data_IF_214685009139
#
_entry.id   IF_214685009139
#
_cell.length_a   1.000
_cell.length_b   1.000
_cell.length_c   1.000
_cell.angle_alpha   90.00
_cell.angle_beta   90.00
_cell.angle_gamma   90.00
#
_symmetry.space_group_name_H-M   'P 1'
#
loop_
_entity.id
_entity.type
_entity.pdbx_description
1 polymer ?
#
# COMPACT_ATOMS: atom_id res chain seq x y z
N UNK A 1 7.14 12.89 -11.52
CA UNK A 1 5.91 12.44 -11.85
C UNK A 1 4.52 12.32 -11.15
N UNK A 2 3.58 12.21 -12.00
CA UNK A 2 2.20 12.74 -12.09
C UNK A 2 1.63 11.78 -10.40
N UNK A 3 0.44 12.27 -10.19
CA UNK A 3 -0.36 11.40 -8.80
C UNK A 3 -1.00 10.06 -9.45
N UNK A 4 -1.33 10.24 -10.72
CA UNK A 4 -1.65 8.82 -11.16
C UNK A 4 -1.35 8.18 -12.68
N UNK A 5 -1.51 7.18 -13.05
CA UNK A 5 -1.18 6.82 -14.64
C UNK A 5 -2.33 5.38 -14.48
N UNK A 6 -3.33 5.26 -15.53
CA UNK A 6 -3.74 4.10 -15.25
C UNK A 6 -2.95 3.20 -16.26
N UNK A 7 -2.29 2.23 -16.02
CA UNK A 7 -1.52 0.80 -16.52
C UNK A 7 -2.57 -0.25 -17.08
N UNK A 8 -3.44 -0.50 -17.02
CA UNK A 8 -4.48 -1.36 -17.42
C UNK A 8 -4.89 -0.92 -18.70
N UNK A 9 -4.94 0.41 -19.19
CA UNK A 9 -5.33 1.00 -20.35
C UNK A 9 -4.11 1.33 -21.55
N UNK A 10 -3.05 1.72 -20.36
CA UNK A 10 -1.76 2.02 -21.23
C UNK A 10 -1.37 0.53 -22.15
N UNK A 11 -1.01 -0.56 -21.09
CA UNK A 11 -0.32 -1.67 -21.42
C UNK A 11 -1.25 -2.75 -21.52
N UNK A 12 -2.62 -2.89 -21.46
CA UNK A 12 -3.01 -3.90 -21.48
C UNK A 12 -3.31 -5.41 -20.74
N UNK A 13 -4.04 -6.24 -20.97
CA UNK A 13 -4.43 -7.49 -20.28
C UNK A 13 -3.83 -8.69 -20.98
N UNK A 14 -3.46 -8.06 -21.85
CA UNK A 14 -2.39 -9.47 -22.69
C UNK A 14 -1.02 -9.41 -21.78
N UNK A 15 -0.27 -8.43 -21.66
CA UNK A 15 1.05 -8.60 -21.00
C UNK A 15 0.69 -9.77 -19.77
N UNK A 16 1.42 -11.21 -19.52
CA UNK A 16 1.27 -11.71 -18.65
C UNK A 16 1.24 -11.35 -17.04
N UNK A 17 0.44 -12.12 -16.24
CA UNK A 17 1.21 -11.06 -15.38
C UNK A 17 2.32 -11.15 -14.31
N UNK A 18 3.29 -12.35 -14.83
CA UNK A 18 4.88 -12.17 -14.26
C UNK A 18 5.72 -11.49 -14.84
N UNK A 19 4.76 -10.41 -15.51
CA UNK A 19 5.67 -9.26 -16.64
C UNK A 19 5.43 -7.87 -15.88
N UNK A 20 3.91 -7.71 -15.43
CA UNK A 20 3.35 -6.45 -15.29
C UNK A 20 3.99 -5.81 -13.92
N UNK A 21 4.73 -6.32 -13.40
CA UNK A 21 5.63 -5.34 -12.31
C UNK A 21 6.75 -4.69 -12.81
N UNK A 22 7.09 -5.53 -13.79
CA UNK A 22 8.99 -4.87 -14.49
C UNK A 22 8.35 -3.85 -15.40
N UNK A 23 6.99 -4.15 -16.65
CA UNK A 23 6.99 -3.62 -17.21
C UNK A 23 6.37 -1.86 -16.74
N UNK A 24 5.29 -1.87 -15.30
CA UNK A 24 4.71 -0.83 -14.87
C UNK A 24 5.97 -0.34 -14.26
N UNK A 25 6.53 -0.81 -13.46
CA UNK A 25 7.81 0.28 -12.88
C UNK A 25 8.32 0.46 -14.07
N UNK A 26 8.76 -0.12 -15.11
CA UNK A 26 9.95 0.38 -16.08
C UNK A 26 9.41 1.63 -16.89
N UNK A 27 7.69 1.58 -16.98
CA UNK A 27 6.94 2.70 -17.01
C UNK A 27 7.14 3.95 -16.56
N UNK A 28 7.10 3.87 -15.04
CA UNK A 28 7.12 4.73 -13.94
C UNK A 28 8.34 5.49 -13.93
N UNK A 29 9.40 4.69 -14.05
CA UNK A 29 11.01 5.09 -14.01
C UNK A 29 11.18 6.00 -15.50
N UNK A 30 10.28 5.85 -16.43
CA UNK A 30 10.19 6.87 -17.44
C UNK A 30 9.98 8.66 -17.67
N UNK A 31 8.66 8.29 -16.34
CA UNK A 31 8.12 9.34 -16.07
C UNK A 31 9.31 10.73 -15.68
N UNK A 32 9.18 12.19 -16.09
CA UNK A 32 9.43 12.69 -15.63
C UNK A 32 9.00 13.83 -14.25
N UNK A 33 10.11 13.83 -13.55
CA UNK A 33 9.72 14.53 -11.95
C UNK A 33 8.76 15.94 -11.85
N UNK A 34 8.26 16.01 -11.63
CA UNK A 34 7.25 17.02 -10.98
C UNK A 34 8.06 18.50 -10.76
N UNK A 35 9.15 17.95 -9.69
CA UNK A 35 9.97 18.68 -9.18
C UNK A 35 11.67 17.71 -9.16
N UNK A 36 12.38 18.25 -8.04
CA UNK A 36 13.66 17.49 -7.48
C UNK A 36 13.09 16.94 -6.30
N UNK A 37 14.18 15.91 -6.35
CA UNK A 37 13.46 15.27 -4.62
C UNK A 37 13.88 16.41 -3.63
N UNK A 38 12.97 16.47 -2.94
CA UNK A 38 13.20 17.22 -1.66
C UNK A 38 12.51 18.48 -2.09
N UNK A 39 12.53 18.96 -2.88
CA UNK A 39 11.63 20.66 -3.70
C UNK A 39 10.05 20.50 -3.29
N UNK A 40 9.63 19.53 -3.05
CA UNK A 40 8.39 19.68 -2.98
C UNK A 40 7.44 18.22 -2.44
N UNK A 41 6.31 18.71 -2.44
CA UNK A 41 5.15 17.02 -2.15
C UNK A 41 4.15 16.95 -3.10
N UNK A 42 3.61 15.70 -3.38
CA UNK A 42 2.63 15.52 -4.04
C UNK A 42 1.75 14.14 -4.02
N UNK A 43 0.87 13.98 -3.25
CA UNK A 43 0.10 12.66 -3.35
C UNK A 43 0.04 11.53 -4.34
N UNK A 44 1.34 10.49 -4.78
CA UNK A 44 0.83 10.17 -5.80
C UNK A 44 0.90 8.33 -5.55
N UNK A 45 -0.10 7.74 -6.06
CA UNK A 45 -0.16 6.02 -6.41
C UNK A 45 1.09 5.69 -6.79
N UNK A 46 1.81 6.40 -7.56
CA UNK A 46 2.95 5.28 -8.11
C UNK A 46 4.07 5.37 -7.76
N UNK A 47 3.97 6.70 -6.62
CA UNK A 47 5.61 6.56 -5.67
C UNK A 47 5.25 4.91 -4.85
N UNK A 48 4.25 4.86 -4.28
CA UNK A 48 3.76 3.79 -3.50
C UNK A 48 4.03 2.46 -3.87
N UNK A 49 3.80 2.36 -5.58
CA UNK A 49 3.72 1.04 -6.46
C UNK A 49 5.44 0.72 -6.71
N UNK A 50 6.01 1.84 -6.45
CA UNK A 50 7.33 1.99 -6.62
C UNK A 50 8.08 1.63 -5.02
N UNK A 51 7.62 1.80 -4.35
CA UNK A 51 8.03 1.53 -2.96
C UNK A 51 7.62 0.09 -2.55
N UNK A 52 6.83 -0.07 -3.26
CA UNK A 52 6.27 -1.68 -3.08
C UNK A 52 7.15 -2.73 -3.41
N UNK A 53 7.77 -2.07 -5.21
CA UNK A 53 8.43 -2.82 -5.92
C UNK A 53 10.22 -3.04 -5.31
N UNK A 54 10.60 -1.87 -4.28
CA UNK A 54 11.59 -1.77 -3.74
C UNK A 54 11.59 -2.64 -2.66
N UNK A 55 10.43 -2.64 -1.85
CA UNK A 55 10.57 -3.36 -0.43
C UNK A 55 10.64 -5.13 -1.01
N UNK A 56 9.79 -5.49 -2.30
CA UNK A 56 9.79 -6.83 -3.12
C UNK A 56 11.78 -7.29 -3.24
N UNK A 57 12.23 -6.07 -3.94
CA UNK A 57 13.61 -6.76 -4.31
C UNK A 57 14.49 -6.49 -3.08
N UNK A 58 14.03 -5.99 -1.98
CA UNK A 58 15.26 -6.16 -0.68
C UNK A 58 14.99 -6.90 -0.03
N UNK A 59 13.43 -7.67 -0.10
CA UNK A 59 13.08 -8.75 1.03
C UNK A 59 13.31 -10.14 -0.02
N UNK A 60 12.93 -9.82 -1.30
CA UNK A 60 13.26 -11.56 -2.33
C UNK A 60 11.67 -11.73 -1.99
N UNK A 61 10.90 -11.28 -1.06
CA UNK A 61 8.84 -11.44 -1.00
C UNK A 61 8.40 -10.50 -1.04
N UNK A 62 6.75 -10.98 -1.02
CA UNK A 62 5.60 -10.16 -1.51
C UNK A 62 5.56 -9.35 -0.30
N UNK A 63 4.49 -8.46 -0.91
CA UNK A 63 4.61 -7.42 0.44
C UNK A 63 3.18 -7.99 1.43
N UNK A 64 2.76 -8.60 0.65
CA UNK A 64 1.09 -9.46 1.36
C UNK A 64 2.00 -10.50 2.53
N UNK A 65 2.88 -10.91 2.11
CA UNK A 65 3.77 -12.06 3.44
C UNK A 65 4.38 -11.30 4.41
N UNK A 66 5.43 -10.06 3.67
CA UNK A 66 5.67 -9.61 5.00
C UNK A 66 4.91 -8.49 5.90
N UNK A 67 3.87 -8.11 5.26
CA UNK A 67 3.23 -7.70 6.19
C UNK A 67 2.67 -8.42 6.90
N UNK A 68 1.71 -9.85 6.49
CA UNK A 68 1.54 -10.63 7.30
C UNK A 68 2.41 -11.15 8.24
N UNK A 69 3.49 -11.54 7.96
CA UNK A 69 4.78 -12.18 9.30
C UNK A 69 4.89 -10.89 10.09
N UNK A 70 4.86 -9.63 9.69
CA UNK A 70 5.76 -8.86 10.33
C UNK A 70 4.87 -8.15 11.28
N UNK A 71 3.66 -7.26 10.69
CA UNK A 71 2.94 -6.52 11.29
C UNK A 71 1.45 -7.05 11.91
N UNK A 72 0.87 -7.68 10.72
CA UNK A 72 -0.69 -8.11 11.12
C UNK A 72 -0.51 -9.27 12.18
N UNK A 73 0.22 -10.36 11.76
CA UNK A 73 0.42 -11.54 12.73
C UNK A 73 0.60 -11.02 13.97
N UNK A 74 1.73 -10.36 14.36
CA UNK A 74 2.42 -10.32 15.54
C UNK A 74 1.50 -9.45 16.35
N UNK A 75 0.44 -8.29 15.88
CA UNK A 75 -0.24 -7.64 16.37
C UNK A 75 -1.69 -8.43 16.41
N UNK A 76 -2.21 -9.66 15.92
CA UNK A 76 -3.19 -10.17 15.94
C UNK A 76 -4.25 -9.44 15.21
N UNK A 77 -3.66 -9.12 14.20
CA UNK A 77 -4.97 -8.71 13.21
C UNK A 77 -5.16 -9.68 11.94
N UNK A 78 -6.26 -10.76 12.28
CA UNK A 78 -6.28 -11.93 11.65
C UNK A 78 -7.14 -11.56 10.60
N UNK A 79 -8.22 -10.21 10.51
CA UNK A 79 -8.76 -9.90 9.52
C UNK A 79 -8.04 -8.99 8.26
N UNK A 80 -6.92 -8.62 8.61
CA UNK A 80 -6.30 -7.74 8.07
C UNK A 80 -5.30 -8.42 6.86
N UNK A 81 -5.73 -7.64 5.32
CA UNK A 81 -4.24 -8.59 4.59
C UNK A 81 -5.17 -7.72 3.04
N UNK A 82 -4.17 -8.16 2.08
CA UNK A 82 -4.73 -8.27 0.63
C UNK A 82 -5.44 -8.97 -0.06
N UNK A 83 -6.33 -9.42 -1.05
CA UNK A 83 -6.53 -10.21 -1.75
C UNK A 83 -7.46 -11.23 -0.52
N UNK A 84 -8.69 -11.29 -0.17
CA UNK A 84 -9.47 -11.83 0.55
C UNK A 84 -9.62 -12.92 0.10
N UNK A 85 -9.74 -13.97 1.20
CA UNK A 85 -10.07 -15.11 0.95
C UNK A 85 -11.80 -15.41 0.27
N UNK A 86 -12.36 -16.02 -0.73
CA UNK A 86 -14.26 -16.44 -0.75
C UNK A 86 -14.75 -16.39 0.38
N UNK A 87 -14.18 -16.91 1.22
CA UNK A 87 -14.97 -16.56 3.24
C UNK A 87 -14.67 -15.46 3.45
N UNK A 88 -13.90 -14.76 3.24
CA UNK A 88 -13.94 -13.34 3.81
C UNK A 88 -14.88 -12.45 3.14
N UNK A 89 -14.78 -12.66 1.21
CA UNK A 89 -15.51 -11.79 0.84
C UNK A 89 -16.65 -11.60 0.79
N UNK A 90 -17.31 -12.47 1.73
CA UNK A 90 -18.82 -12.61 2.06
C UNK A 90 -19.01 -11.51 3.11
N UNK A 91 -17.94 -11.08 3.78
CA UNK A 91 -17.83 -9.98 4.58
C UNK A 91 -17.64 -8.65 4.24
N UNK A 92 -16.88 -8.53 3.28
CA UNK A 92 -16.41 -7.51 2.51
C UNK A 92 -17.25 -6.44 2.26
N UNK A 93 -17.52 -5.10 2.92
CA UNK A 93 -18.47 -4.37 1.79
C UNK A 93 -17.88 -4.12 0.43
N UNK A 94 -18.95 -4.01 -0.37
CA UNK A 94 -18.92 -3.56 -1.95
C UNK A 94 -17.40 -2.81 -2.24
N UNK A 95 -16.85 -2.47 -2.73
CA UNK A 95 -15.48 -2.06 -3.25
C UNK A 95 -15.69 -0.97 -4.46
N UNK A 96 -16.81 -1.53 -5.36
CA UNK A 96 -16.70 -0.32 -6.41
C UNK A 96 -18.32 -1.19 -7.29
N UNK A 97 -18.71 -0.23 -7.48
CA UNK A 97 -19.78 -0.18 -9.06
C UNK A 97 -19.63 -0.03 -10.42
N UNK A 98 -18.80 -0.72 -11.06
CA UNK A 98 -18.58 -1.24 -12.14
C UNK A 98 -19.90 -1.18 -13.24
N UNK A 99 -19.90 -0.45 -14.39
CA UNK A 99 -21.04 -1.05 -15.59
C UNK A 99 -21.41 -2.30 -15.74
N UNK A 100 -20.41 -3.08 -15.48
CA UNK A 100 -20.15 -4.32 -15.70
C UNK A 100 -20.44 -5.33 -14.40
N UNK A 101 -20.49 -4.93 -13.17
CA UNK A 101 -20.91 -5.42 -11.94
C UNK A 101 -20.30 -4.86 -10.36
N UNK A 102 -20.59 -5.29 -9.18
CA UNK A 102 -20.03 -5.12 -8.41
C UNK A 102 -18.69 -5.47 -8.10
N UNK A 103 -17.64 -4.89 -7.59
CA UNK A 103 -16.77 -5.41 -7.35
C UNK A 103 -16.32 -6.13 -5.31
N UNK A 104 -16.19 -7.06 -5.13
CA UNK A 104 -16.57 -7.85 -3.90
C UNK A 104 -15.73 -8.37 -3.44
N UNK A 105 -14.29 -7.99 -2.29
CA UNK A 105 -13.35 -8.47 -1.83
C UNK A 105 -12.36 -8.12 -2.72
N UNK A 106 -12.74 -7.13 -3.88
CA UNK A 106 -11.07 -7.13 -4.94
C UNK A 106 -10.92 -5.50 -4.85
N UNK A 107 -9.87 -5.11 -4.85
CA UNK A 107 -9.58 -3.66 -4.98
C UNK A 107 -10.11 -2.99 -5.81
N UNK A 108 -10.53 -1.56 -5.80
CA UNK A 108 -10.70 -0.90 -6.66
C UNK A 108 -9.94 0.07 -7.69
N UNK A 109 -8.62 0.07 -6.92
CA UNK A 109 -7.37 0.93 -7.99
C UNK A 109 -7.28 -0.54 -8.78
N UNK A 110 -7.59 0.06 -10.48
CA UNK A 110 -7.04 -0.53 -11.18
C UNK A 110 -5.80 -0.82 -11.36
N UNK A 111 -4.64 -0.08 -10.84
CA UNK A 111 -2.90 -0.55 -11.03
C UNK A 111 -3.04 -1.69 -10.16
N UNK A 112 -3.37 -1.44 -8.09
CA UNK A 112 -3.44 -2.31 -7.49
C UNK A 112 -3.75 -3.65 -8.27
N UNK A 113 -5.02 -3.76 -8.60
CA UNK A 113 -5.72 -4.99 -9.24
C UNK A 113 -4.76 -5.51 -10.42
N UNK A 114 -4.53 -4.64 -11.49
CA UNK A 114 -3.67 -5.06 -12.41
C UNK A 114 -1.98 -5.98 -11.99
N UNK A 115 -1.84 -5.17 -10.93
CA UNK A 115 -0.53 -5.79 -10.30
C UNK A 115 -0.63 -7.17 -9.42
N UNK A 116 -2.00 -7.91 -9.52
CA UNK A 116 -2.44 -8.97 -8.53
C UNK A 116 -3.06 -8.52 -7.23
N UNK A 117 -3.42 -6.94 -7.21
CA UNK A 117 -3.83 -7.01 -5.87
C UNK A 117 -3.45 -6.43 -4.69
N UNK A 118 -1.89 -6.41 -4.51
CA UNK A 118 -1.46 -6.35 -3.67
C UNK A 118 0.14 -5.06 -4.32
N UNK A 119 -0.55 -3.90 -4.73
CA UNK A 119 0.31 -2.69 -5.56
C UNK A 119 1.30 -1.90 -3.98
N UNK A 120 0.14 -2.12 -2.72
CA UNK A 120 0.48 -1.50 -2.09
C UNK A 120 0.36 0.57 -2.10
N UNK A 121 -0.03 0.90 -3.12
CA UNK A 121 -1.01 1.93 -3.03
C UNK A 121 -2.21 1.91 -2.35
N UNK A 122 -2.79 0.37 -2.75
CA UNK A 122 -3.95 0.20 -2.41
C UNK A 122 -4.61 -1.38 -2.31
N UNK A 123 -5.33 -1.70 -1.34
CA UNK A 123 -5.86 -3.04 -1.84
C UNK A 123 -5.81 -3.88 -0.35
N UNK A 124 -5.00 -3.14 0.51
CA UNK A 124 -5.76 -3.69 2.08
C UNK A 124 -7.39 -4.12 2.53
N UNK A 125 -7.34 -5.09 2.93
CA UNK A 125 -8.84 -4.89 3.61
C UNK A 125 -8.35 -5.23 5.14
N UNK A 126 -9.22 -5.14 5.64
CA UNK A 126 -9.17 -4.73 7.01
C UNK A 126 -10.79 -4.28 7.83
N UNK A 127 -10.64 -4.59 9.19
CA UNK A 127 -11.72 -4.50 10.35
C UNK A 127 -11.61 -3.35 11.43
N UNK A 128 -12.18 -2.55 11.55
CA UNK A 128 -12.30 -1.74 12.70
C UNK A 128 -11.37 -2.15 13.77
N UNK A 129 -11.85 -2.99 14.02
CA UNK A 129 -11.03 -3.86 15.33
C UNK A 129 -9.27 -4.15 14.92
N UNK A 130 -9.20 -4.41 13.96
CA UNK A 130 -8.01 -4.89 13.48
C UNK A 130 -7.21 -3.39 13.06
N UNK A 131 -7.89 -2.37 12.32
CA UNK A 131 -7.07 -1.06 12.95
C UNK A 131 -6.96 -0.43 13.88
N UNK A 132 -7.75 -1.19 14.88
CA UNK A 132 -7.52 -0.05 16.30
C UNK A 132 -6.44 -0.81 17.09
N UNK A 133 -6.34 -2.09 16.75
CA UNK A 133 -4.89 -2.57 17.17
C UNK A 133 -3.73 -2.41 16.65
N UNK A 134 -3.47 -1.85 15.33
CA UNK A 134 -2.68 -0.99 15.04
C UNK A 134 -2.61 0.17 15.04
N UNK A 135 -3.49 1.03 15.29
CA UNK A 135 -3.62 2.58 16.15
C UNK A 135 -2.81 2.79 17.70
N UNK A 136 -3.24 1.67 17.85
CA UNK A 136 -2.66 1.26 19.32
C UNK A 136 -1.21 0.78 19.80
N UNK A 137 -0.48 0.18 18.77
CA UNK A 137 0.58 -0.17 18.38
C UNK A 137 1.37 1.18 18.54
N UNK A 138 0.62 2.14 17.34
CA UNK A 138 1.28 3.54 16.94
C UNK A 138 1.33 4.34 18.19
N UNK A 139 0.34 4.57 18.90
CA UNK A 139 0.14 5.01 20.12
C UNK A 139 1.22 5.08 21.68
N UNK A 140 1.37 3.50 21.36
CA UNK A 140 2.35 2.65 22.29
C UNK A 140 3.84 2.92 21.78
N UNK A 141 3.97 3.27 20.73
CA UNK A 141 5.65 3.76 20.10
C UNK A 141 6.02 2.33 19.58
N UNK A 142 5.18 1.61 18.89
CA UNK A 142 5.43 0.32 18.20
C UNK A 142 5.61 -1.23 18.84
N UNK A 143 4.54 -0.83 20.21
CA UNK A 143 4.44 -2.72 20.47
C UNK A 143 2.84 -2.26 21.17
N UNK A 144 2.67 -3.70 20.87
CA UNK A 144 0.76 -3.78 21.49
C UNK A 144 0.91 -5.25 22.06
N UNK A 145 0.71 -5.46 23.44
CA UNK A 145 0.43 -7.03 23.56
C UNK A 145 1.66 -7.84 24.04
N UNK A 146 2.82 -6.95 24.04
CA UNK A 146 3.89 -7.31 24.05
C UNK A 146 5.12 -7.72 23.09
N UNK A 147 4.30 -7.41 21.98
CA UNK A 147 4.66 -7.91 20.45
C UNK A 147 5.43 -6.42 19.75
N UNK A 148 6.56 -6.46 19.92
CA UNK A 148 7.12 -5.28 19.34
C UNK A 148 7.41 -5.22 17.62
N UNK A 149 6.55 -4.30 16.84
CA UNK A 149 6.79 -3.92 15.41
C UNK A 149 7.22 -3.08 15.16
N UNK A 150 7.58 -2.30 15.85
CA UNK A 150 8.49 -1.17 15.47
C UNK A 150 9.28 -0.63 16.85
N UNK A 151 10.46 0.14 16.13
CA UNK A 151 10.95 0.59 17.57
C UNK A 151 10.84 1.84 18.18
N UNK A 152 10.70 2.46 19.15
CA UNK A 152 10.29 3.88 19.42
C UNK A 152 10.46 4.86 18.27
N UNK A 153 12.06 5.02 18.37
CA UNK A 153 12.50 6.37 17.70
C UNK A 153 12.25 5.86 15.66
N UNK A 154 11.48 4.58 15.58
CA UNK A 154 11.23 4.65 14.41
C UNK A 154 9.90 5.10 14.31
N UNK A 155 8.78 5.08 15.14
CA UNK A 155 7.23 5.63 15.49
C UNK A 155 7.72 6.83 15.49
N UNK A 156 8.63 7.53 16.55
CA UNK A 156 9.04 8.94 16.88
C UNK A 156 9.06 9.61 15.12
N UNK A 157 10.27 9.07 14.29
CA UNK A 157 10.59 9.84 12.99
C UNK A 157 9.28 9.54 11.82
N UNK A 158 8.17 8.69 12.10
CA UNK A 158 7.34 8.22 11.57
C UNK A 158 6.32 9.57 11.83
N UNK A 159 6.24 10.23 12.68
CA UNK A 159 5.49 11.37 13.37
C UNK A 159 5.74 12.90 12.81
N UNK A 160 7.26 12.15 12.68
CA UNK A 160 7.81 13.81 12.42
C UNK A 160 7.67 14.42 10.92
N UNK A 161 6.78 15.44 11.00
CA UNK A 161 6.54 16.74 9.94
C UNK A 161 8.20 16.53 8.80
N UNK A 162 7.91 16.25 7.15
CA UNK A 162 8.88 15.96 6.50
C UNK A 162 9.57 17.52 5.98
N UNK A 163 10.56 17.94 5.90
CA UNK A 163 11.08 19.05 5.09
C UNK A 163 10.46 18.86 3.64
N UNK A 164 9.83 20.23 3.38
CA UNK A 164 9.13 20.42 1.47
C UNK A 164 7.79 20.11 1.51
N UNK A 165 6.72 19.29 2.87
CA UNK A 165 5.44 19.57 2.76
C UNK A 165 4.73 20.75 2.96
N UNK A 166 3.97 21.20 2.32
CA UNK A 166 3.69 22.38 1.58
C UNK A 166 2.57 23.09 2.74
N UNK A 167 2.42 22.56 3.60
CA UNK A 167 1.73 22.57 5.11
C UNK A 167 2.45 22.31 6.24
N UNK A 168 3.00 21.27 6.29
CA UNK A 168 4.32 21.27 7.71
C UNK A 168 3.58 19.93 7.92
N UNK A 169 2.74 19.58 7.22
CA UNK A 169 1.93 18.25 8.17
C UNK A 169 2.12 16.68 8.19
N UNK A 170 2.41 16.61 6.54
CA UNK A 170 3.13 15.67 6.00
C UNK A 170 4.16 14.44 6.59
N UNK A 171 4.27 13.53 7.23
CA UNK A 171 5.05 12.78 7.54
C UNK A 171 5.48 11.59 7.02
N UNK A 172 6.18 10.39 7.34
CA UNK A 172 6.47 9.31 6.81
C UNK A 172 5.37 8.21 6.98
N UNK A 173 4.40 8.12 5.81
CA UNK A 173 3.39 7.30 5.92
C UNK A 173 2.71 8.47 6.73
N UNK A 174 2.27 8.84 6.52
CA UNK A 174 0.89 10.24 7.65
C UNK A 174 1.21 11.65 7.09
N UNK A 175 0.08 12.12 6.56
CA UNK A 175 -0.65 13.39 6.23
C UNK A 175 -1.45 14.20 6.58
#
# INVERSE_FOLDING_TARGET
>A
MPAHRNYPTLLGYEVPPEERWERVVGEICRLPQEYEPGEGTIYSCLGFILLTHIVRLASERGVEDLSRERVFGPLGMGDTGFCPSRELTGRCAATERLPEGVLLGDVHDENSRYLGGAGGNAGLFSTATDLWRFMRMILAYGELDGARVLRPETVEMMLEPQAGAPDGRRCIGWG
#
